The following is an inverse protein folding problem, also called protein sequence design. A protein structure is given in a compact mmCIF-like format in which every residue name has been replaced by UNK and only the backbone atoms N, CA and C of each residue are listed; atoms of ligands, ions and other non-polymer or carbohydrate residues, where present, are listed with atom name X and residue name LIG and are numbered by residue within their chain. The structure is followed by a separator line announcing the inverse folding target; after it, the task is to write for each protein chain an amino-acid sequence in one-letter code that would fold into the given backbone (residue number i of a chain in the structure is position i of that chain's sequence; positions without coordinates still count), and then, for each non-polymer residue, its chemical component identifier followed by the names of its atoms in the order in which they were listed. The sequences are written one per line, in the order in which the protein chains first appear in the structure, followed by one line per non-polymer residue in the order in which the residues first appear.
data_IF_966220123398
#
_entry.id   IF_966220123398
#
_cell.length_a   1.000
_cell.length_b   1.000
_cell.length_c   1.000
_cell.angle_alpha   90.00
_cell.angle_beta   90.00
_cell.angle_gamma   90.00
#
_symmetry.space_group_name_H-M   'P 1'
#
loop_
_entity.id
_entity.type
_entity.pdbx_description
1 polymer ?
#
# COMPACT_ATOMS: atom_id res chain seq x y z
N UNK A 1 18.22 2.23 0.26
CA UNK A 1 17.13 1.74 0.33
C UNK A 1 16.51 2.00 1.90
N UNK A 2 15.36 2.85 2.24
CA UNK A 2 14.82 2.68 3.62
C UNK A 2 14.04 1.28 3.60
N UNK A 3 14.61 0.25 4.48
CA UNK A 3 13.88 -1.03 5.01
C UNK A 3 12.90 -0.62 6.04
N UNK A 4 11.84 -0.71 5.64
CA UNK A 4 10.52 -1.17 6.31
C UNK A 4 9.29 -1.98 6.08
N UNK A 5 9.11 -1.72 7.00
CA UNK A 5 7.55 -3.60 6.75
C UNK A 5 6.48 -3.47 6.93
N UNK A 6 5.82 -4.29 6.13
CA UNK A 6 4.17 -4.61 6.02
C UNK A 6 3.69 -5.22 6.78
N UNK A 7 2.45 -4.93 6.81
CA UNK A 7 1.78 -5.62 7.91
C UNK A 7 -0.02 -5.56 7.17
N UNK A 8 -0.42 -6.94 7.25
CA UNK A 8 -1.95 -6.97 6.95
C UNK A 8 -2.48 -6.21 8.06
N UNK A 9 -3.83 -6.27 7.63
CA UNK A 9 -4.91 -5.74 8.87
C UNK A 9 -5.94 -7.05 8.55
N UNK A 10 -6.56 -7.62 9.53
CA UNK A 10 -7.59 -8.92 9.64
C UNK A 10 -8.83 -7.79 8.77
N UNK A 11 -9.48 -9.04 7.64
CA UNK A 11 -10.64 -8.15 7.25
C UNK A 11 -12.03 -7.93 8.82
N UNK A 12 -12.70 -7.14 8.67
CA UNK A 12 -13.90 -7.38 9.48
C UNK A 12 -14.61 -8.28 8.95
N UNK A 13 -15.70 -9.16 9.81
CA UNK A 13 -16.29 -10.34 9.48
C UNK A 13 -17.36 -9.55 7.54
N UNK A 14 -16.95 -9.89 6.80
CA UNK A 14 -17.46 -9.54 5.47
C UNK A 14 -17.24 -8.75 4.68
N UNK A 15 -15.80 -8.36 4.49
CA UNK A 15 -14.92 -7.92 3.23
C UNK A 15 -13.73 -8.45 2.82
N UNK A 16 -13.73 -9.22 2.12
CA UNK A 16 -12.09 -9.71 1.88
C UNK A 16 -11.69 -9.14 0.62
N UNK A 17 -11.30 -7.52 0.56
CA UNK A 17 -10.27 -6.71 -0.41
C UNK A 17 -8.85 -8.51 -0.52
N UNK A 18 -8.35 -7.96 -1.21
CA UNK A 18 -7.21 -8.55 -2.18
C UNK A 18 -5.70 -7.37 -2.24
N UNK A 19 -5.08 -7.68 -1.15
CA UNK A 19 -3.34 -6.95 -1.60
C UNK A 19 -2.91 -7.84 -2.18
N UNK A 20 -2.03 -7.04 -3.39
CA UNK A 20 -0.93 -7.70 -3.57
C UNK A 20 0.57 -7.24 -3.01
N UNK A 21 0.57 -7.26 -2.23
CA UNK A 21 2.28 -6.59 -1.89
C UNK A 21 3.78 -7.12 -2.12
N UNK A 22 5.00 -6.50 -2.44
CA UNK A 22 6.38 -6.91 -2.40
C UNK A 22 7.01 -5.83 -1.72
N UNK A 23 8.15 -5.64 -1.31
CA UNK A 23 8.80 -4.90 -0.91
C UNK A 23 9.05 -3.74 -1.60
N UNK A 24 8.68 -3.51 -2.60
CA UNK A 24 8.78 -2.06 -3.15
C UNK A 24 7.49 -1.42 -3.58
N UNK A 25 6.72 -2.21 -3.90
CA UNK A 25 4.92 -1.94 -4.31
C UNK A 25 3.84 -3.18 -3.25
N UNK A 26 3.11 -2.18 -3.30
CA UNK A 26 1.82 -2.80 -3.07
C UNK A 26 0.40 -2.28 -3.80
N UNK A 27 -0.40 -3.06 -4.07
CA UNK A 27 -1.59 -2.91 -5.03
C UNK A 27 -2.90 -3.39 -4.07
N UNK A 28 -3.73 -2.73 -3.59
CA UNK A 28 -5.17 -3.00 -3.16
C UNK A 28 -6.19 -3.15 -4.56
N UNK A 29 -6.77 -4.12 -4.45
CA UNK A 29 -7.89 -4.58 -4.95
C UNK A 29 -9.19 -4.61 -4.53
N UNK A 30 -10.37 -4.90 -5.25
CA UNK A 30 -11.55 -4.88 -4.29
C UNK A 30 -11.58 -6.36 -4.63
N UNK A 31 -12.53 -6.83 -3.54
CA UNK A 31 -13.22 -8.01 -2.96
C UNK A 31 -13.84 -8.53 -5.02
N UNK A 32 -13.45 -9.69 -4.77
CA UNK A 32 -13.90 -10.21 -6.40
C UNK A 32 -13.17 -10.50 -7.26
N UNK A 33 -12.08 -9.30 -7.20
CA UNK A 33 -10.91 -9.14 -8.26
C UNK A 33 -10.74 -10.58 -9.15
N UNK A 34 -10.61 -10.06 -10.63
CA UNK A 34 -10.62 -11.56 -11.45
C UNK A 34 -9.73 -12.17 -11.30
N UNK A 35 -8.97 -13.68 -11.56
CA UNK A 35 -7.84 -14.05 -10.58
C UNK A 35 -7.20 -13.82 -12.08
N UNK A 36 -7.43 -13.46 -13.08
CA UNK A 36 -6.42 -13.38 -14.35
C UNK A 36 -5.78 -12.20 -13.93
N UNK A 37 -6.64 -11.02 -13.36
CA UNK A 37 -5.53 -9.52 -13.19
C UNK A 37 -5.27 -9.92 -12.22
N UNK A 38 -5.13 -10.61 -10.99
CA UNK A 38 -4.18 -10.67 -9.61
C UNK A 38 -2.93 -11.43 -10.03
N UNK A 39 -2.77 -12.39 -11.30
CA UNK A 39 -1.67 -12.89 -11.64
C UNK A 39 -1.26 -11.84 -12.59
N UNK A 40 -1.80 -11.64 -13.42
CA UNK A 40 -0.94 -10.26 -14.19
C UNK A 40 -0.69 -9.30 -13.57
N UNK A 41 -0.85 -8.80 -12.28
CA UNK A 41 -0.32 -7.76 -11.16
C UNK A 41 0.82 -8.49 -10.36
N UNK A 42 1.02 -9.95 -10.30
CA UNK A 42 1.62 -10.39 -9.80
C UNK A 42 3.06 -10.50 -10.44
N UNK A 43 3.07 -10.44 -11.36
CA UNK A 43 3.76 -11.11 -12.71
C UNK A 43 4.70 -9.55 -12.46
N UNK A 44 3.64 -8.39 -12.73
CA UNK A 44 3.84 -7.19 -12.88
C UNK A 44 4.88 -6.70 -12.27
N UNK A 45 4.30 -6.78 -10.65
CA UNK A 45 4.66 -6.93 -9.47
C UNK A 45 6.55 -7.53 -8.96
N UNK A 46 6.58 -8.26 -9.94
CA UNK A 46 7.91 -9.21 -9.78
C UNK A 46 9.09 -8.67 -10.37
N UNK A 47 8.95 -7.64 -11.05
CA UNK A 47 10.58 -6.49 -11.80
C UNK A 47 10.52 -5.23 -10.55
N UNK A 48 11.56 -5.48 -9.74
CA UNK A 48 11.91 -4.57 -8.50
C UNK A 48 11.92 -2.82 -8.80
N UNK A 49 11.73 -2.92 -9.97
CA UNK A 49 12.18 -1.35 -11.27
C UNK A 49 10.20 -0.92 -11.25
N UNK A 50 9.71 -1.89 -11.30
CA UNK A 50 8.07 -0.92 -11.61
C UNK A 50 7.78 -0.18 -11.50
N UNK A 51 7.32 0.69 -12.31
CA UNK A 51 6.68 1.83 -12.21
C UNK A 51 5.39 2.08 -12.02
N UNK A 52 4.71 2.53 -11.03
CA UNK A 52 3.30 3.05 -10.77
C UNK A 52 2.42 3.13 -12.16
N UNK A 53 2.74 3.33 -13.16
CA UNK A 53 2.09 3.50 -14.74
C UNK A 53 1.80 2.14 -15.57
N UNK A 54 3.13 1.52 -15.17
CA UNK A 54 3.25 -0.01 -15.71
C UNK A 54 2.50 -0.81 -14.66
N UNK A 55 2.10 -0.57 -13.39
CA UNK A 55 0.95 -1.40 -12.42
C UNK A 55 -0.32 -0.87 -13.16
N UNK A 56 -0.88 0.36 -13.38
CA UNK A 56 -2.06 0.66 -13.47
C UNK A 56 -2.73 0.61 -15.07
N UNK A 57 -0.98 0.33 -16.10
CA UNK A 57 -1.38 -0.45 -17.04
C UNK A 57 -2.02 -1.54 -17.07
N UNK A 58 -1.85 -2.70 -15.93
CA UNK A 58 -1.79 -3.82 -15.85
C UNK A 58 -3.50 -4.05 -15.30
N UNK A 59 -3.88 -2.59 -14.81
CA UNK A 59 -5.45 -2.80 -14.42
C UNK A 59 -6.37 -2.61 -15.18
N UNK A 60 -7.31 -3.29 -15.83
CA UNK A 60 -8.17 -3.39 -16.83
C UNK A 60 -9.81 -2.30 -16.31
N UNK A 61 -9.54 -0.77 -16.96
CA UNK A 61 -10.07 0.04 -16.00
C UNK A 61 -11.57 0.12 -16.45
N UNK A 62 -11.94 -0.66 -17.25
CA UNK A 62 -13.45 -1.02 -18.10
C UNK A 62 -13.59 -2.54 -18.42
N UNK A 63 -14.46 -2.78 -18.49
CA UNK A 63 -15.36 -3.91 -19.77
C UNK A 63 -15.66 -4.70 -18.15
N UNK A 64 -15.61 -6.57 -18.98
CA UNK A 64 -16.06 -7.34 -18.00
C UNK A 64 -15.21 -7.11 -16.87
N UNK A 65 -14.08 -7.28 -16.88
CA UNK A 65 -13.16 -7.48 -16.01
C UNK A 65 -12.62 -6.00 -15.33
N UNK A 66 -13.68 -5.16 -15.33
CA UNK A 66 -13.33 -3.39 -14.77
C UNK A 66 -13.06 -3.56 -13.57
N UNK A 67 -11.64 -3.14 -13.05
CA UNK A 67 -11.64 -2.45 -11.81
C UNK A 67 -12.27 -1.17 -11.21
N UNK A 68 -13.12 -0.87 -10.71
CA UNK A 68 -13.71 -0.20 -10.23
C UNK A 68 -13.04 0.83 -8.88
N UNK A 69 -12.11 0.04 -8.47
CA UNK A 69 -11.67 0.57 -7.27
C UNK A 69 -10.28 0.07 -6.53
N UNK A 70 -9.37 0.82 -6.73
CA UNK A 70 -7.78 0.17 -6.61
C UNK A 70 -7.14 1.30 -5.56
N UNK A 71 -6.10 0.74 -4.87
CA UNK A 71 -4.61 1.72 -4.51
C UNK A 71 -3.93 0.90 -4.81
N UNK A 72 -2.37 1.52 -5.96
CA UNK A 72 -1.34 1.22 -5.65
C UNK A 72 -0.66 2.12 -5.35
N UNK A 73 0.48 2.12 -4.96
CA UNK A 73 1.48 2.46 -3.81
C UNK A 73 2.41 1.98 -4.36
N UNK A 74 4.27 2.65 -4.68
CA UNK A 74 5.34 2.18 -5.41
C UNK A 74 6.08 2.95 -4.08
N UNK A 75 7.44 2.68 -3.68
CA UNK A 75 8.50 3.00 -3.23
C UNK A 75 9.24 3.87 -3.83
N UNK A 76 9.59 4.95 -4.09
CA UNK A 76 11.08 5.25 -4.63
C UNK A 76 12.17 5.15 -3.70
N UNK A 77 12.98 5.32 -4.40
CA UNK A 77 14.33 5.65 -3.70
C UNK A 77 14.05 6.71 -2.35
N UNK A 78 14.08 6.48 -1.13
CA UNK A 78 14.12 7.61 -0.40
C UNK A 78 15.34 8.37 0.51
N UNK A 79 14.95 9.25 1.65
CA UNK A 79 16.54 9.45 2.19
C UNK A 79 16.47 9.03 3.71
N UNK A 80 17.26 9.59 4.59
CA UNK A 80 16.96 9.39 6.17
C UNK A 80 15.59 9.51 6.78
N UNK A 81 15.07 10.49 6.27
CA UNK A 81 13.72 11.44 6.73
C UNK A 81 12.32 10.33 6.73
N UNK A 82 12.46 9.30 5.49
CA UNK A 82 11.50 8.67 4.93
C UNK A 82 11.47 8.03 4.00
N UNK A 83 10.74 7.59 3.07
CA UNK A 83 10.62 7.21 2.33
C UNK A 83 9.50 7.74 0.62
N UNK A 84 10.16 8.02 -0.04
CA UNK A 84 9.24 8.62 -1.11
C UNK A 84 8.17 7.73 -1.99
N UNK A 85 6.66 7.98 -1.85
CA UNK A 85 5.98 7.24 -2.10
C UNK A 85 5.07 7.64 -3.97
N UNK A 86 4.74 7.44 -4.53
CA UNK A 86 4.00 7.53 -5.56
C UNK A 86 2.66 6.96 -5.69
N UNK A 87 1.78 7.40 -5.65
CA UNK A 87 0.24 6.73 -4.67
C UNK A 87 -0.86 6.88 -6.50
N UNK A 88 -1.37 6.16 -6.35
CA UNK A 88 -2.29 5.87 -7.71
C UNK A 88 -3.76 5.38 -6.61
N UNK A 89 -4.92 6.13 -6.96
CA UNK A 89 -6.34 5.73 -6.17
C UNK A 89 -7.55 6.01 -7.17
N UNK A 90 -8.43 4.86 -7.20
CA UNK A 90 -9.25 4.88 -7.99
C UNK A 90 -10.68 4.70 -6.91
N UNK A 91 -11.82 5.13 -7.32
CA UNK A 91 -12.93 4.66 -6.32
C UNK A 91 -12.95 5.53 -4.90
N UNK A 92 -13.03 4.19 -4.37
CA UNK A 92 -13.82 4.55 -2.71
C UNK A 92 -11.89 4.15 -1.82
N UNK A 93 -10.33 3.95 -2.65
CA UNK A 93 -9.44 3.58 -1.79
C UNK A 93 -8.78 5.34 -1.66
N UNK A 94 -8.12 4.77 0.00
CA UNK A 94 -7.61 5.98 0.93
C UNK A 94 -5.88 5.38 1.25
N UNK A 95 -5.10 6.61 1.41
CA UNK A 95 -4.12 6.40 1.56
C UNK A 95 -3.91 7.05 3.16
N UNK A 96 -3.53 6.62 4.54
CA UNK A 96 -3.37 7.49 5.48
C UNK A 96 -1.92 8.15 5.66
N UNK A 97 -1.71 8.46 5.53
CA UNK A 97 -0.13 8.57 5.65
C UNK A 97 0.63 9.51 6.51
N UNK A 98 1.62 8.95 7.79
CA UNK A 98 2.63 9.67 8.77
C UNK A 98 3.52 9.93 8.33
N UNK A 99 3.66 11.39 7.88
CA UNK A 99 4.97 12.23 7.30
C UNK A 99 5.90 12.79 8.18
N UNK A 100 6.92 12.92 7.87
CA UNK A 100 7.75 13.27 8.94
C UNK A 100 7.81 14.96 8.78
N UNK A 101 7.54 15.48 10.05
CA UNK A 101 7.20 16.80 10.46
C UNK A 101 6.23 17.48 10.41
N UNK A 102 4.85 16.21 10.17
CA UNK A 102 3.35 16.26 10.49
C UNK A 102 3.01 15.97 11.89
N UNK A 103 2.02 16.88 12.49
CA UNK A 103 1.45 16.20 13.80
C UNK A 103 0.25 15.41 13.48
N UNK A 104 -0.74 14.96 12.47
CA UNK A 104 -1.21 14.17 12.20
C UNK A 104 -0.93 13.58 10.80
N UNK A 105 -1.70 12.35 10.33
CA UNK A 105 -1.50 11.84 9.66
C UNK A 105 -2.36 12.36 8.31
N UNK A 106 -1.68 12.63 6.82
CA UNK A 106 -2.21 13.14 5.97
C UNK A 106 -3.47 11.92 5.00
N UNK A 107 -4.69 12.32 5.30
CA UNK A 107 -5.13 12.06 4.56
C UNK A 107 -5.32 11.62 3.20
N UNK A 108 -5.06 10.56 1.93
CA UNK A 108 -5.35 11.44 0.28
C UNK A 108 -6.31 10.41 -0.01
N UNK A 109 -7.45 10.54 -0.94
CA UNK A 109 -8.40 9.94 -1.02
C UNK A 109 -8.35 10.32 -2.70
N UNK A 110 -9.03 9.25 -3.46
CA UNK A 110 -9.26 9.45 -5.21
C UNK A 110 -10.13 10.72 -5.12
N UNK A 111 -11.22 11.05 -4.42
CA UNK A 111 -12.30 12.64 -4.43
C UNK A 111 -13.09 12.54 -5.85
N UNK A 112 -13.25 10.78 -6.31
CA UNK A 112 -14.30 10.18 -7.30
C UNK A 112 -13.19 11.03 -8.57
N UNK A 113 -11.83 10.93 -8.74
CA UNK A 113 -11.31 11.77 -9.98
C UNK A 113 -11.02 10.59 -10.70
N UNK A 114 -11.16 10.69 -12.17
CA UNK A 114 -11.65 9.57 -13.49
C UNK A 114 -10.37 10.33 -14.15
N UNK A 115 -9.69 9.38 -14.32
CA UNK A 115 -9.54 7.41 -15.01
C UNK A 115 -9.33 7.24 -13.29
N UNK A 116 -8.29 7.95 -12.77
CA UNK A 116 -7.52 7.61 -11.41
C UNK A 116 -7.34 9.08 -10.63
N UNK A 117 -6.86 9.08 -9.17
CA UNK A 117 -6.24 10.18 -9.12
C UNK A 117 -4.75 9.73 -9.30
N UNK A 118 -3.92 10.55 -8.71
CA UNK A 118 -2.12 10.43 -9.22
C UNK A 118 -1.75 11.20 -7.73
N UNK A 119 -0.72 11.03 -6.67
CA UNK A 119 -0.21 11.82 -5.72
C UNK A 119 0.83 11.72 -5.64
N UNK A 120 2.31 12.08 -5.30
CA UNK A 120 3.31 11.90 -4.72
C UNK A 120 3.18 12.51 -3.33
N UNK A 121 3.93 11.23 -2.40
CA UNK A 121 4.51 11.64 -0.86
C UNK A 121 5.58 11.43 -0.13
N UNK A 122 6.13 12.81 -0.19
CA UNK A 122 7.76 12.44 0.47
C UNK A 122 7.74 12.51 1.85
N UNK A 123 8.82 11.67 2.62
CA UNK A 123 9.42 11.68 4.03
C UNK A 123 7.80 10.74 4.81
N UNK A 124 8.06 9.98 4.00
CA UNK A 124 6.74 8.81 4.23
C UNK A 124 7.27 7.81 5.38
N UNK A 125 7.22 7.68 6.66
CA UNK A 125 7.38 7.14 7.85
C UNK A 125 6.77 5.86 7.83
N UNK A 126 4.92 6.48 7.82
CA UNK A 126 4.06 5.01 7.91
C UNK A 126 2.89 5.21 7.00
N UNK A 127 2.29 4.37 6.55
CA UNK A 127 1.13 4.28 5.96
C UNK A 127 0.16 3.54 6.52
N UNK A 128 -1.15 3.67 6.18
CA UNK A 128 -2.15 2.51 5.84
C UNK A 128 -2.93 2.73 4.67
N UNK A 129 -3.12 2.19 3.79
CA UNK A 129 -4.01 2.24 2.34
C UNK A 129 -5.02 0.83 2.53
N UNK A 130 -5.80 1.57 2.33
CA UNK A 130 -7.86 0.61 2.03
C UNK A 130 -8.70 1.11 1.44
N UNK A 131 -9.83 0.85 2.15
CA UNK A 131 -11.24 1.48 1.89
C UNK A 131 -11.79 3.14 2.79
N UNK A 132 -12.54 3.67 1.92
CA UNK A 132 -12.72 5.51 3.16
C UNK A 132 -13.48 4.73 4.16
N UNK A 133 -14.24 3.66 3.94
CA UNK A 133 -15.40 3.54 4.71
C UNK A 133 -14.64 2.54 6.22
N UNK A 134 -13.00 2.47 5.95
CA UNK A 134 -12.52 2.05 7.37
C UNK A 134 -12.16 3.20 7.89
N UNK A 135 -12.17 2.95 9.32
CA UNK A 135 -11.94 3.96 10.57
C UNK A 135 -10.57 4.48 9.95
N UNK A 136 -10.62 5.99 10.44
CA UNK A 136 -8.81 6.42 10.03
C UNK A 136 -7.95 5.88 11.19
N UNK A 137 -7.05 5.77 11.00
CA UNK A 137 -5.82 4.59 11.05
C UNK A 137 -5.22 4.76 12.67
N UNK A 138 -5.52 3.47 13.33
CA UNK A 138 -4.25 2.96 14.39
C UNK A 138 -3.83 1.79 13.58
N UNK A 139 -2.49 1.92 12.83
CA UNK A 139 -1.83 0.56 12.41
C UNK A 139 -2.10 0.03 13.84
N UNK A 140 -2.95 -1.30 13.69
CA UNK A 140 -3.80 -2.65 14.66
C UNK A 140 -2.70 -3.38 15.16
N UNK A 141 -2.56 -3.25 16.01
CA UNK A 141 -1.45 -4.61 16.76
C UNK A 141 -2.29 -5.71 16.43
N UNK A 142 -1.73 -6.44 16.01
CA UNK A 142 -2.46 -7.74 15.34
C UNK A 142 -1.82 -8.21 13.66
N UNK A 143 -1.68 -7.27 12.90
CA UNK A 143 -1.41 -7.89 11.76
C UNK A 143 0.00 -8.29 11.39
N UNK A 144 -0.29 -9.82 10.45
CA UNK A 144 0.73 -10.18 10.19
C UNK A 144 1.70 -9.83 8.98
N UNK A 145 2.85 -10.16 9.63
CA UNK A 145 4.10 -9.56 8.49
C UNK A 145 3.70 -10.01 7.18
N UNK A 146 3.87 -9.09 6.19
CA UNK A 146 3.71 -9.47 4.90
C UNK A 146 5.48 -8.79 4.04
N UNK A 147 6.34 -9.86 3.22
CA UNK A 147 7.21 -9.69 2.77
C UNK A 147 7.26 -9.99 1.11
N UNK A 148 6.56 -10.04 0.75
CA UNK A 148 5.64 -10.93 -0.32
C UNK A 148 4.27 -11.68 -0.54
N UNK A 149 3.48 -11.54 -1.61
CA UNK A 149 2.60 -12.41 -1.98
C UNK A 149 0.95 -11.56 -2.25
N UNK A 150 0.21 -12.53 -2.64
CA UNK A 150 -1.46 -11.69 -2.67
C UNK A 150 -2.33 -13.03 -1.46
N UNK A 151 -2.42 -12.08 -0.74
CA UNK A 151 -3.35 -11.87 0.67
C UNK A 151 -4.30 -11.21 0.63
N UNK A 152 -5.22 -12.14 1.43
CA UNK A 152 -7.05 -11.25 1.51
C UNK A 152 -6.62 -10.85 3.13
N UNK A 153 -7.07 -9.15 1.82
CA UNK A 153 -6.68 -7.66 3.73
C UNK A 153 -7.43 -6.93 2.85
N UNK A 154 -8.27 -5.99 3.76
CA UNK A 154 -9.12 -4.64 3.63
C UNK A 154 -8.00 -3.43 3.75
N UNK A 155 -7.05 -3.65 4.48
CA UNK A 155 -5.70 -2.60 4.69
C UNK A 155 -4.50 -3.49 4.33
N UNK A 156 -3.58 -2.36 3.97
CA UNK A 156 -2.03 -2.52 4.27
C UNK A 156 -1.61 -1.58 5.10
N UNK A 157 -0.72 -1.66 6.32
CA UNK A 157 0.07 -1.21 6.51
C UNK A 157 1.28 -1.34 6.31
N UNK A 158 2.48 0.03 6.26
CA UNK A 158 3.31 0.03 6.40
C UNK A 158 3.95 0.72 7.20
N UNK A 159 5.26 0.30 7.88
CA UNK A 159 6.22 1.60 8.29
C UNK A 159 7.76 1.42 8.43
N UNK A 160 8.50 2.11 8.34
CA UNK A 160 10.25 2.36 8.14
C UNK A 160 10.05 1.75 9.31
N UNK A 161 10.65 0.86 9.37
CA UNK A 161 12.03 0.23 10.85
C UNK A 161 12.90 1.23 11.57
N UNK A 162 12.37 1.68 12.38
CA UNK A 162 13.19 2.47 13.32
C UNK A 162 14.58 1.81 13.46
N UNK A 163 15.77 2.43 12.90
CA UNK A 163 17.58 1.73 12.63
C UNK A 163 18.22 1.97 13.50
N UNK A 164 17.07 1.45 14.73
CA UNK A 164 18.37 1.29 16.45
C UNK A 164 17.59 0.05 17.13
N UNK A 165 17.36 -0.63 16.44
CA UNK A 165 17.01 -1.91 17.83
C UNK A 165 17.89 -3.13 17.43
N UNK A 166 19.18 -2.79 17.07
CA UNK A 166 19.99 -3.82 17.05
C UNK A 166 21.38 -3.47 18.02
N UNK A 167 21.33 -4.57 19.02
CA UNK A 167 22.61 -4.81 19.44
C UNK A 167 23.31 -3.89 21.04
N UNK A 168 22.62 -3.96 22.08
CA UNK A 168 22.98 -3.35 23.02
C UNK A 168 22.89 -4.38 24.06
N UNK A 169 23.43 -5.82 23.95
CA UNK A 169 23.47 -7.00 24.48
C UNK A 169 24.65 -7.80 24.63
N UNK A 170 26.16 -7.09 24.76
CA UNK A 170 27.23 -8.16 24.77
C UNK A 170 28.39 -7.34 25.77
N UNK A 171 28.30 -7.25 27.17
CA UNK A 171 30.07 -7.60 27.05
C UNK A 171 30.35 -6.36 28.48
N UNK A 172 29.74 -6.83 29.76
CA UNK A 172 30.24 -6.77 31.29
C UNK A 172 30.04 -7.95 32.01
#
# INVERSE_FOLDING_TARGET
MSEGSHRSSPAGAGSSGLAVVTPHAVVILPDGAPAGVVEDLWRTLADPAVAAEAIVAALPLRGPDGVASFAVLVHEPGGPDGARLQVVLRGDAVIDADIAGSADPRRVDARQAQPFYLATLDRVRAYRAGRAGAGAAVIAPGGLPLIAGAVAADAVGWRLDDAGSGDDGAGA
#
